data_IF_229178076617
#
_entry.id   IF_229178076617
#
_cell.length_a   1.000
_cell.length_b   1.000
_cell.length_c   1.000
_cell.angle_alpha   90.00
_cell.angle_beta   90.00
_cell.angle_gamma   90.00
#
_symmetry.space_group_name_H-M   'P 1'
#
loop_
_entity.id
_entity.type
_entity.pdbx_description
1 polymer ?
#
# COMPACT_ATOMS: atom_id res chain seq x y z
N UNK A 1 4.93 24.08 31.15
CA UNK A 1 5.80 23.92 29.78
C UNK A 1 5.17 24.38 29.04
N UNK A 2 5.45 24.99 28.26
CA UNK A 2 5.03 25.76 26.13
C UNK A 2 4.44 24.48 25.50
N UNK A 3 3.40 24.37 25.16
CA UNK A 3 3.24 23.06 24.34
C UNK A 3 3.02 23.65 23.07
N UNK A 4 4.11 22.51 22.46
CA UNK A 4 3.70 23.56 21.06
C UNK A 4 2.48 23.24 19.79
N UNK A 5 1.83 23.87 19.51
CA UNK A 5 0.75 23.88 18.74
C UNK A 5 0.54 23.77 17.38
N UNK A 6 0.24 22.37 16.56
CA UNK A 6 -0.48 22.03 15.07
C UNK A 6 -1.60 22.23 15.00
N UNK A 7 -2.17 22.30 13.77
CA UNK A 7 -3.66 22.15 12.98
C UNK A 7 -3.44 20.60 12.99
N UNK A 8 -2.58 19.95 12.83
CA UNK A 8 -3.01 18.38 12.27
C UNK A 8 -1.73 17.38 12.83
N UNK A 9 -2.08 16.15 13.44
CA UNK A 9 -0.88 15.24 13.45
C UNK A 9 -1.42 14.34 12.17
N UNK A 10 0.17 13.99 11.63
CA UNK A 10 -0.28 12.71 10.99
C UNK A 10 0.70 11.58 11.29
N UNK A 11 0.42 10.40 11.64
CA UNK A 11 0.62 9.14 12.01
C UNK A 11 0.66 8.03 10.78
N UNK A 12 2.24 7.74 10.83
CA UNK A 12 2.63 6.41 10.27
C UNK A 12 3.21 5.49 10.40
N UNK A 13 3.21 4.06 10.02
CA UNK A 13 3.93 2.97 10.89
C UNK A 13 4.94 1.95 9.81
N UNK A 14 4.30 2.18 8.65
CA UNK A 14 5.20 1.23 7.54
C UNK A 14 5.23 1.90 6.37
N UNK A 15 5.64 1.09 5.47
CA UNK A 15 6.41 1.92 4.26
C UNK A 15 5.01 1.99 3.12
N UNK A 16 3.96 1.61 3.41
CA UNK A 16 3.01 1.84 2.31
C UNK A 16 2.15 2.78 3.00
N UNK A 17 2.43 3.40 4.41
CA UNK A 17 1.75 4.80 4.95
C UNK A 17 2.33 5.94 4.50
N UNK A 18 3.85 5.69 4.63
CA UNK A 18 4.40 7.12 4.01
C UNK A 18 3.79 7.42 2.31
N UNK A 19 3.79 6.17 1.62
CA UNK A 19 2.77 6.36 0.55
C UNK A 19 1.83 7.32 0.11
N UNK A 20 1.42 7.06 0.88
CA UNK A 20 -0.09 8.16 1.59
C UNK A 20 -0.37 9.34 1.98
N UNK A 21 1.23 9.22 2.84
CA UNK A 21 1.35 10.15 3.99
C UNK A 21 1.80 11.19 3.07
N UNK A 22 2.81 11.12 2.51
CA UNK A 22 3.69 12.02 1.48
C UNK A 22 2.95 13.25 0.68
N UNK A 23 1.96 13.13 -0.23
CA UNK A 23 1.19 13.79 -1.14
C UNK A 23 0.31 14.93 0.22
N UNK A 24 -0.17 14.00 1.03
CA UNK A 24 -1.31 15.02 2.11
C UNK A 24 -0.33 15.88 2.71
N UNK A 25 0.85 15.56 3.26
CA UNK A 25 2.00 16.45 4.10
C UNK A 25 2.28 17.25 3.19
N UNK A 26 2.63 17.36 1.87
CA UNK A 26 3.27 18.38 1.31
C UNK A 26 1.90 19.19 1.01
N UNK A 27 0.64 18.41 0.39
CA UNK A 27 -0.61 19.39 -0.01
C UNK A 27 -0.54 20.30 2.03
N UNK A 28 -0.92 19.56 2.55
CA UNK A 28 -1.22 20.90 3.83
C UNK A 28 -0.37 21.53 4.03
N UNK A 29 1.00 21.15 4.20
CA UNK A 29 1.74 22.71 4.35
C UNK A 29 2.13 23.43 3.17
N UNK A 30 1.66 22.81 2.11
CA UNK A 30 1.30 24.06 1.13
C UNK A 30 0.04 24.83 1.38
N UNK A 31 -0.73 24.78 2.08
CA UNK A 31 -1.60 25.62 2.77
C UNK A 31 -1.27 26.29 4.17
N UNK A 32 -0.30 25.86 3.95
CA UNK A 32 0.18 26.55 5.84
C UNK A 32 -0.33 26.21 6.70
N UNK A 33 -0.63 24.59 7.05
CA UNK A 33 -0.80 23.91 8.23
C UNK A 33 0.21 23.50 8.70
N UNK A 34 0.52 23.77 10.17
CA UNK A 34 1.58 23.57 10.97
C UNK A 34 0.89 21.84 11.39
N UNK A 35 2.02 21.02 10.17
CA UNK A 35 2.03 19.52 10.51
C UNK A 35 2.59 18.69 11.84
N UNK A 36 2.21 18.26 12.24
CA UNK A 36 3.31 17.43 13.12
C UNK A 36 3.46 15.82 13.06
N UNK A 37 4.41 15.44 12.03
CA UNK A 37 4.57 13.82 11.30
C UNK A 37 5.24 13.17 12.76
N UNK A 38 4.32 12.04 12.60
CA UNK A 38 4.98 10.81 13.91
C UNK A 38 4.88 9.90 13.16
N UNK A 39 6.25 9.46 13.07
CA UNK A 39 6.54 7.66 12.88
C UNK A 39 6.53 7.09 13.86
N UNK A 40 5.81 5.91 14.01
CA UNK A 40 5.65 4.89 15.20
C UNK A 40 6.66 3.82 15.13
N UNK A 41 7.91 3.56 14.13
CA UNK A 41 8.86 2.95 14.29
C UNK A 41 8.49 1.33 13.56
N UNK A 42 6.68 0.58 13.69
CA UNK A 42 6.38 -0.21 13.40
C UNK A 42 7.24 -1.52 12.45
N UNK A 43 7.80 -0.87 11.49
CA UNK A 43 8.33 -1.24 10.40
C UNK A 43 9.50 -0.88 10.24
N UNK A 44 10.51 -0.39 10.91
CA UNK A 44 11.90 0.51 10.65
C UNK A 44 13.13 -0.24 10.15
N UNK A 45 13.57 -0.11 8.88
CA UNK A 45 14.86 -0.84 8.21
C UNK A 45 15.47 0.90 8.17
N UNK A 46 16.39 1.27 8.30
CA UNK A 46 16.95 2.42 8.17
C UNK A 46 17.17 2.93 6.60
N UNK A 47 17.57 1.91 6.19
CA UNK A 47 17.95 1.73 4.74
C UNK A 47 17.11 2.11 3.53
N UNK A 48 15.72 1.30 4.02
CA UNK A 48 14.77 1.35 3.07
C UNK A 48 13.62 2.47 3.59
N UNK A 49 13.75 2.92 4.61
CA UNK A 49 13.34 4.09 5.23
C UNK A 49 13.56 5.49 4.43
N UNK A 50 15.27 5.51 4.56
CA UNK A 50 15.48 6.80 4.09
C UNK A 50 15.52 6.92 2.72
N UNK A 51 15.39 5.69 2.12
CA UNK A 51 15.10 5.54 0.45
C UNK A 51 13.96 5.85 -0.17
N UNK A 52 12.69 5.86 0.73
CA UNK A 52 11.11 6.03 0.65
C UNK A 52 10.97 7.77 0.66
N UNK A 53 11.62 8.43 1.86
CA UNK A 53 11.88 9.57 1.87
C UNK A 53 12.66 10.56 1.06
N UNK A 54 13.71 10.39 0.38
CA UNK A 54 14.18 10.09 -0.74
C UNK A 54 13.42 10.29 -2.31
N UNK A 55 12.87 9.47 -2.36
CA UNK A 55 11.61 8.81 -3.52
C UNK A 55 10.59 9.51 -3.46
N UNK A 56 10.07 10.12 -2.43
CA UNK A 56 8.61 10.71 -1.87
C UNK A 56 9.07 12.52 -2.12
N UNK A 57 10.37 12.73 -2.12
CA UNK A 57 10.64 13.97 -1.69
C UNK A 57 10.26 14.58 -0.36
N UNK A 58 9.63 13.47 0.77
CA UNK A 58 9.63 13.81 2.04
C UNK A 58 11.01 14.59 2.88
N UNK A 59 10.01 14.99 3.96
CA UNK A 59 10.98 15.97 5.45
C UNK A 59 11.01 14.72 5.81
N UNK A 60 11.41 14.09 7.32
CA UNK A 60 11.89 13.93 8.43
C UNK A 60 10.79 13.70 9.21
N UNK A 61 10.13 12.47 9.68
CA UNK A 61 9.23 13.32 10.75
C UNK A 61 10.27 14.04 12.04
N UNK A 62 8.93 14.41 12.61
CA UNK A 62 9.13 15.30 13.91
C UNK A 62 9.31 14.34 15.05
N UNK A 63 8.90 13.14 15.22
CA UNK A 63 8.80 12.34 16.34
C UNK A 63 9.30 10.79 15.83
N UNK A 64 10.28 9.71 15.56
CA UNK A 64 9.95 8.62 15.82
C UNK A 64 9.90 7.90 16.86
N UNK A 65 8.81 7.56 17.34
CA UNK A 65 8.90 6.55 18.30
C UNK A 65 9.26 5.24 18.49
N UNK A 66 10.34 5.03 17.31
CA UNK A 66 11.12 3.34 17.46
C UNK A 66 10.83 2.19 18.31
N UNK A 67 9.59 1.85 17.82
CA UNK A 67 8.62 0.70 18.23
C UNK A 67 9.47 -1.00 18.11
N UNK A 68 9.36 -1.47 19.10
CA UNK A 68 10.22 -2.93 19.65
C UNK A 68 9.75 -3.82 18.37
N UNK A 69 10.73 -4.59 18.32
CA UNK A 69 10.06 -5.86 17.19
C UNK A 69 9.52 -7.01 18.33
N UNK A 70 8.92 -7.08 18.98
CA UNK A 70 8.85 -7.77 20.35
C UNK A 70 6.84 -8.50 20.54
N UNK A 71 6.37 -8.53 19.21
CA UNK A 71 4.97 -8.72 18.83
C UNK A 71 4.31 -7.64 18.63
N UNK A 72 3.13 -8.10 18.38
CA UNK A 72 2.03 -7.63 17.95
C UNK A 72 1.22 -6.80 19.16
N UNK A 73 0.50 -7.42 20.29
CA UNK A 73 0.29 -6.75 21.32
C UNK A 73 1.41 -5.97 22.34
N UNK A 74 2.73 -6.51 21.99
CA UNK A 74 3.27 -5.37 22.87
C UNK A 74 3.80 -4.09 21.69
N UNK A 75 4.09 -4.23 21.01
CA UNK A 75 3.79 -3.13 19.71
C UNK A 75 2.66 -2.39 19.96
N UNK A 76 1.73 -2.82 19.89
CA UNK A 76 0.03 -1.86 20.08
C UNK A 76 0.09 -0.94 21.84
N UNK A 77 0.68 -1.74 22.26
CA UNK A 77 0.71 -1.62 24.13
C UNK A 77 1.62 0.18 23.67
N UNK A 78 3.13 -0.51 23.44
CA UNK A 78 3.89 0.50 23.08
C UNK A 78 3.60 2.05 22.45
N UNK A 79 2.84 1.61 21.03
CA UNK A 79 2.61 2.63 20.27
C UNK A 79 1.41 3.90 21.40
N UNK A 80 1.08 3.02 21.72
CA UNK A 80 -0.42 3.43 22.59
C UNK A 80 -0.03 4.33 23.56
N UNK A 81 1.03 4.00 24.74
CA UNK A 81 1.94 4.87 25.32
C UNK A 81 2.62 6.36 25.07
N UNK A 82 3.21 5.75 24.05
CA UNK A 82 4.10 6.88 23.44
C UNK A 82 3.64 7.73 22.44
N UNK A 83 2.95 7.24 21.72
CA UNK A 83 1.42 8.52 21.02
C UNK A 83 1.20 9.43 22.14
N UNK A 84 0.31 9.06 23.08
CA UNK A 84 -0.58 9.56 24.29
C UNK A 84 0.82 10.40 25.13
N UNK A 85 2.32 9.92 25.27
CA UNK A 85 2.76 10.62 25.67
C UNK A 85 3.28 12.31 24.39
N UNK A 86 3.64 11.75 23.08
CA UNK A 86 4.10 12.74 22.15
C UNK A 86 2.54 13.81 22.15
N UNK A 87 1.31 13.24 22.17
CA UNK A 87 0.32 14.30 21.62
C UNK A 87 -0.23 14.85 23.33
N UNK A 88 0.21 14.44 24.57
CA UNK A 88 0.20 14.94 25.80
C UNK A 88 0.91 16.38 25.76
N UNK A 89 2.20 16.41 24.99
CA UNK A 89 2.60 17.71 24.87
C UNK A 89 2.74 18.64 24.03
N UNK A 90 2.13 18.06 23.50
CA UNK A 90 1.94 19.04 22.02
C UNK A 90 -0.17 19.63 21.96
N UNK A 91 -0.60 20.29 21.26
CA UNK A 91 -1.54 20.86 21.25
C UNK A 91 -2.14 20.06 19.96
N UNK A 92 -2.83 19.31 19.16
CA UNK A 92 -3.15 19.19 18.15
C UNK A 92 -4.67 18.88 17.90
N UNK A 93 -5.57 19.92 16.64
CA UNK A 93 -6.28 20.20 16.52
C UNK A 93 -6.97 18.54 16.12
N UNK A 94 -6.66 17.82 15.32
CA UNK A 94 -7.08 16.48 14.33
C UNK A 94 -5.83 16.00 14.70
N UNK A 95 -6.26 14.25 14.75
CA UNK A 95 -5.31 13.05 14.16
C UNK A 95 -5.26 12.55 13.07
N UNK A 96 -5.17 12.56 11.70
CA UNK A 96 -4.84 11.62 10.88
C UNK A 96 -4.39 10.60 10.72
N UNK A 97 -4.96 9.32 10.07
CA UNK A 97 -4.66 7.76 10.08
C UNK A 97 -5.05 7.18 8.95
N UNK A 98 -3.60 6.24 8.29
CA UNK A 98 -4.09 5.86 7.05
C UNK A 98 -4.25 4.26 7.16
N UNK A 99 -4.79 3.57 6.58
CA UNK A 99 -4.56 2.23 6.16
C UNK A 99 -5.32 1.58 7.22
N UNK A 100 -4.58 0.31 7.30
CA UNK A 100 -5.05 -0.88 8.63
C UNK A 100 -3.95 -1.16 9.34
N UNK A 101 -2.90 -0.66 9.21
CA UNK A 101 -1.54 -1.12 10.69
C UNK A 101 -2.04 -1.23 12.13
N UNK A 102 -1.32 -1.91 12.46
CA UNK A 102 -1.23 -1.62 14.19
C UNK A 102 -0.94 -0.07 14.52
N UNK A 103 -0.54 0.52 13.60
CA UNK A 103 -0.06 1.91 14.00
C UNK A 103 -1.60 2.56 14.00
N UNK A 104 -2.56 2.15 13.16
CA UNK A 104 -3.37 3.40 12.53
C UNK A 104 -4.82 2.84 13.94
N UNK A 105 -4.31 1.82 14.18
CA UNK A 105 -5.43 1.78 15.19
C UNK A 105 -4.92 2.33 16.62
N UNK A 106 -3.02 2.06 16.87
CA UNK A 106 -3.03 3.00 17.96
C UNK A 106 -2.89 4.34 18.17
N UNK A 107 -3.32 4.78 17.10
CA UNK A 107 -3.42 6.42 16.80
C UNK A 107 -4.77 6.71 16.80
N UNK A 108 -5.60 6.06 16.33
CA UNK A 108 -7.17 6.56 16.40
C UNK A 108 -7.32 6.21 17.70
N UNK A 109 -7.51 5.00 18.92
CA UNK A 109 -7.81 4.64 20.31
C UNK A 109 -7.28 5.67 20.74
N UNK A 110 -5.68 6.46 20.91
CA UNK A 110 -5.09 7.08 21.77
C UNK A 110 -5.83 8.59 21.34
N UNK A 111 -6.19 9.05 20.32
CA UNK A 111 -6.75 10.40 19.73
C UNK A 111 -8.48 10.81 20.58
N UNK A 112 -8.81 9.27 20.02
CA UNK A 112 -10.27 9.88 20.57
C UNK A 112 -10.48 9.83 22.50
N UNK A 113 -9.79 9.05 22.92
CA UNK A 113 -9.34 8.93 24.71
C UNK A 113 -9.12 10.27 24.69
N UNK A 114 -8.25 11.02 24.15
CA UNK A 114 -7.80 12.59 24.72
C UNK A 114 -8.95 13.31 23.78
N UNK A 115 -9.91 13.36 23.15
CA UNK A 115 -11.10 13.76 22.69
C UNK A 115 -10.33 14.73 21.45
N UNK A 116 -9.66 14.09 20.55
CA UNK A 116 -9.27 14.36 19.71
C UNK A 116 -9.95 14.22 18.46
N UNK A 117 -10.47 14.59 17.46
CA UNK A 117 -10.79 15.02 16.36
C UNK A 117 -9.98 13.55 15.52
N UNK A 118 -10.55 12.17 14.75
CA UNK A 118 -9.87 11.19 13.84
C UNK A 118 -10.48 11.35 12.59
N UNK A 119 -9.79 11.61 11.72
CA UNK A 119 -9.55 11.16 10.10
C UNK A 119 -9.30 10.13 9.95
N UNK A 120 -10.11 8.71 9.19
CA UNK A 120 -8.93 7.98 8.33
C UNK A 120 -8.75 8.21 6.90
N UNK A 121 -7.73 8.16 6.60
CA UNK A 121 -7.67 7.46 4.81
C UNK A 121 -7.25 5.94 4.64
N UNK A 122 -7.89 6.14 3.55
CA UNK A 122 -8.12 4.52 3.02
C UNK A 122 -9.23 4.08 3.90
N UNK A 123 -10.22 4.49 4.52
CA UNK A 123 -11.39 4.15 4.63
C UNK A 123 -12.25 3.32 4.17
N UNK A 124 -12.91 2.30 4.97
CA UNK A 124 -14.01 1.10 4.31
C UNK A 124 -13.65 -0.13 3.68
N UNK A 125 -12.46 0.02 3.59
CA UNK A 125 -12.07 -0.95 2.46
C UNK A 125 -12.06 -2.46 3.93
N UNK A 126 -12.75 -3.38 2.82
CA UNK A 126 -12.96 -4.94 3.48
C UNK A 126 -12.60 -5.85 2.78
N UNK A 127 -11.91 -6.92 3.24
CA UNK A 127 -11.69 -8.26 2.83
C UNK A 127 -12.64 -9.46 3.68
N UNK A 128 -13.94 -9.13 5.12
CA UNK A 128 -14.41 -9.80 5.09
C UNK A 128 -13.68 -11.41 6.21
N UNK A 129 -12.52 -11.02 5.78
CA UNK A 129 -12.16 -12.06 6.67
C UNK A 129 -11.41 -11.81 8.08
N UNK A 130 -11.81 -11.70 9.20
CA UNK A 130 -11.76 -11.80 10.83
C UNK A 130 -10.49 -12.53 10.99
N UNK A 131 -9.59 -13.70 10.64
CA UNK A 131 -8.43 -13.60 11.04
C UNK A 131 -7.38 -13.41 10.34
N UNK A 132 -7.69 -12.05 10.12
CA UNK A 132 -6.50 -11.04 9.46
C UNK A 132 -6.51 -9.88 10.36
N UNK A 133 -5.11 -9.22 10.94
CA UNK A 133 -5.36 -8.57 11.76
C UNK A 133 -6.22 -7.05 11.02
N UNK A 134 -5.22 -6.71 10.07
CA UNK A 134 -5.70 -5.50 9.39
C UNK A 134 -7.07 -5.73 9.02
N UNK A 135 -8.23 -6.60 8.36
CA UNK A 135 -9.40 -6.38 8.94
C UNK A 135 -10.18 -5.87 9.90
N UNK A 136 -9.51 -6.64 11.11
CA UNK A 136 -9.98 -6.04 12.47
C UNK A 136 -9.99 -4.60 13.02
N UNK A 137 -8.77 -4.03 12.58
CA UNK A 137 -8.00 -2.57 12.20
C UNK A 137 -9.02 -2.18 11.88
N UNK A 138 -8.87 -1.93 10.60
CA UNK A 138 -9.97 -1.19 9.78
C UNK A 138 -11.36 -1.19 10.35
N UNK A 139 -11.76 -2.49 10.73
CA UNK A 139 -13.17 -2.43 11.30
C UNK A 139 -13.84 -1.23 12.75
N UNK A 140 -12.41 -1.36 13.57
CA UNK A 140 -11.81 -0.63 15.20
C UNK A 140 -11.60 0.86 14.49
N UNK A 141 -10.74 1.00 13.72
CA UNK A 141 -10.20 2.55 13.50
C UNK A 141 -11.56 2.89 12.62
N UNK A 142 -12.14 2.59 11.78
CA UNK A 142 -13.55 2.95 10.99
C UNK A 142 -14.51 4.17 12.23
N UNK A 143 -15.20 2.49 12.87
CA UNK A 143 -15.73 2.93 13.97
C UNK A 143 -15.50 4.05 15.29
N UNK A 144 -13.94 4.46 15.45
CA UNK A 144 -13.16 5.29 15.94
C UNK A 144 -13.52 6.97 15.03
N UNK A 145 -13.12 6.87 14.17
CA UNK A 145 -13.07 8.01 13.21
C UNK A 145 -14.70 9.20 13.36
N UNK A 146 -13.91 10.31 13.05
CA UNK A 146 -14.91 10.93 13.00
C UNK A 146 -14.97 11.34 11.37
N UNK A 147 -14.21 11.41 10.49
CA UNK A 147 -14.37 11.99 9.25
C UNK A 147 -13.27 9.96 8.43
N UNK A 148 -14.15 9.43 7.73
CA UNK A 148 -13.96 8.44 6.92
C UNK A 148 -13.61 8.96 5.20
N UNK A 149 -12.52 8.75 4.94
CA UNK A 149 -11.79 9.17 3.37
C UNK A 149 -12.02 7.97 2.52
N UNK A 150 -13.08 7.46 1.94
CA UNK A 150 -13.02 6.29 1.20
C UNK A 150 -12.22 6.37 -0.34
N UNK A 151 -11.37 5.58 -0.45
CA UNK A 151 -10.84 5.54 -1.89
C UNK A 151 -11.60 5.01 -2.74
N UNK A 152 -12.54 4.84 -2.84
CA UNK A 152 -13.78 3.88 -3.74
C UNK A 152 -15.48 3.95 -3.25
N UNK A 153 -16.47 4.16 -4.65
CA UNK A 153 -17.79 3.85 -4.31
C UNK A 153 -18.25 2.28 -3.52
N UNK A 154 -17.21 1.16 -3.60
CA UNK A 154 -17.02 0.13 -2.97
C UNK A 154 -16.94 0.37 -1.14
N UNK A 155 -16.05 1.11 -1.20
CA UNK A 155 -15.63 1.23 0.25
C UNK A 155 -16.93 1.96 1.39
N UNK A 156 -17.56 3.14 0.36
CA UNK A 156 -18.82 3.76 0.74
C UNK A 156 -19.59 3.03 1.29
N UNK A 157 -19.85 2.10 0.61
CA UNK A 157 -21.26 1.17 0.62
C UNK A 157 -20.91 0.26 1.32
N UNK A 158 -19.99 -0.15 1.78
CA UNK A 158 -19.67 -1.25 2.92
C UNK A 158 -19.75 -0.07 4.59
N UNK A 159 -19.57 1.41 4.39
CA UNK A 159 -19.20 1.91 5.83
C UNK A 159 -20.77 1.84 5.95
N UNK A 160 -21.98 2.25 4.92
CA UNK A 160 -22.96 2.57 4.80
C UNK A 160 -23.69 0.81 5.51
N UNK A 161 -23.65 -0.33 4.56
CA UNK A 161 -23.87 -1.44 4.99
C UNK A 161 -23.70 -1.83 6.94
N UNK A 162 -22.66 -0.96 6.92
CA UNK A 162 -22.00 -1.26 8.65
C UNK A 162 -22.43 -0.38 9.80
N UNK A 163 -23.95 0.61 9.12
CA UNK A 163 -24.47 1.33 9.65
C UNK A 163 -24.07 2.84 10.08
N UNK A 164 -22.61 3.21 9.52
CA UNK A 164 -21.96 4.38 9.73
C UNK A 164 -22.79 5.43 9.11
N UNK A 165 -22.95 6.11 9.75
CA UNK A 165 -23.48 7.92 9.37
C UNK A 165 -22.88 8.31 8.30
N UNK A 166 -23.85 8.51 7.01
CA UNK A 166 -22.93 9.07 5.45
C UNK A 166 -22.98 10.40 5.87
N UNK A 167 -23.18 11.11 6.93
CA UNK A 167 -22.09 12.28 7.19
C UNK A 167 -20.43 12.15 7.35
N UNK A 168 -20.34 11.44 7.82
CA UNK A 168 -18.94 10.89 8.28
C UNK A 168 -18.29 10.20 7.29
N UNK A 169 -18.98 10.17 6.08
CA UNK A 169 -18.18 9.21 4.75
C UNK A 169 -17.81 9.97 3.31
N UNK A 170 -16.94 10.11 3.17
CA UNK A 170 -16.47 10.71 2.08
C UNK A 170 -15.76 10.29 1.13
N UNK A 171 -16.46 10.32 -0.22
CA UNK A 171 -15.49 9.51 -1.55
C UNK A 171 -14.54 10.55 -1.74
N UNK A 172 -13.44 10.46 -1.73
CA UNK A 172 -12.10 11.40 -2.13
C UNK A 172 -11.65 10.99 -3.11
N UNK A 173 -11.42 9.55 -3.26
CA UNK A 173 -10.52 9.18 -4.49
C UNK A 173 -9.19 8.30 -3.31
N UNK A 174 -8.38 7.32 -4.40
CA UNK A 174 -7.16 6.87 -4.04
C UNK A 174 -5.94 7.80 -3.50
N UNK A 175 -5.94 8.16 -2.43
CA UNK A 175 -4.19 8.70 -2.62
C UNK A 175 -3.13 8.37 -2.78
N UNK A 176 -2.95 6.56 -2.85
CA UNK A 176 -1.39 6.41 -3.67
C UNK A 176 -1.94 7.02 -5.11
N UNK A 177 -2.95 7.42 -5.97
CA UNK A 177 -2.58 7.91 -7.15
C UNK A 177 -2.14 9.06 -7.20
N UNK A 178 -2.30 10.20 -5.88
CA UNK A 178 -1.98 11.08 -6.18
C UNK A 178 -0.15 11.47 -5.79
N UNK A 179 0.11 10.30 -5.41
CA UNK A 179 1.70 9.76 -5.13
C UNK A 179 2.36 9.22 -6.40
N UNK A 180 1.53 8.56 -7.05
CA UNK A 180 1.93 8.10 -8.52
C UNK A 180 1.50 8.57 -9.62
N UNK A 181 0.52 9.72 -9.45
CA UNK A 181 0.76 10.92 -10.59
C UNK A 181 1.79 11.74 -10.65
N UNK A 182 1.88 12.23 -9.08
CA UNK A 182 3.36 13.38 -9.33
C UNK A 182 4.56 13.10 -9.50
N UNK A 183 5.01 11.45 -9.28
CA UNK A 183 5.99 10.82 -9.92
C UNK A 183 5.90 10.44 -11.31
N UNK A 184 5.17 10.43 -11.95
CA UNK A 184 4.26 9.72 -13.03
C UNK A 184 5.47 9.89 -14.22
N UNK A 185 5.91 10.98 -14.04
CA UNK A 185 7.34 11.54 -15.32
C UNK A 185 8.50 10.71 -14.89
N UNK A 186 9.06 10.96 -13.88
CA UNK A 186 9.82 10.40 -13.01
C UNK A 186 10.27 8.34 -12.92
N UNK A 187 8.86 7.93 -12.77
CA UNK A 187 8.25 6.66 -13.15
C UNK A 187 8.82 6.35 -14.52
N UNK A 188 8.27 6.63 -15.71
CA UNK A 188 8.23 6.50 -17.03
C UNK A 188 9.57 6.48 -17.73
N UNK A 189 10.41 7.90 -17.05
CA UNK A 189 11.65 8.03 -17.91
C UNK A 189 13.03 7.05 -17.09
N UNK A 190 12.35 6.40 -16.03
CA UNK A 190 13.36 5.44 -15.52
C UNK A 190 12.89 3.96 -16.23
N UNK A 191 12.12 4.07 -16.64
CA UNK A 191 11.77 2.75 -17.48
C UNK A 191 13.22 1.98 -18.25
N UNK A 192 13.38 2.24 -18.86
CA UNK A 192 14.59 1.80 -19.86
C UNK A 192 15.64 2.09 -18.85
N UNK A 193 15.98 2.53 -17.91
CA UNK A 193 17.21 2.92 -17.00
C UNK A 193 17.09 0.93 -16.31
N UNK A 194 16.08 1.14 -15.99
CA UNK A 194 16.01 0.29 -14.93
C UNK A 194 15.71 -1.05 -15.87
N UNK A 195 15.61 -1.53 -16.86
CA UNK A 195 15.55 -2.69 -17.34
C UNK A 195 17.19 -3.18 -18.13
N UNK A 196 17.78 -1.88 -18.59
CA UNK A 196 19.13 -1.84 -18.62
C UNK A 196 19.90 -2.47 -17.68
N UNK A 197 20.11 -2.11 -16.52
CA UNK A 197 20.45 -2.38 -15.38
C UNK A 197 20.33 -3.74 -14.75
N UNK A 198 19.39 -4.08 -15.09
CA UNK A 198 19.06 -5.50 -15.02
C UNK A 198 18.69 -6.46 -16.18
N UNK A 199 19.78 -6.33 -16.77
CA UNK A 199 20.04 -6.56 -18.66
C UNK A 199 18.22 -7.73 -19.19
N UNK A 200 17.42 -7.12 -19.12
CA UNK A 200 15.84 -7.00 -19.07
C UNK A 200 15.70 -6.72 -20.72
N UNK A 201 15.92 -7.90 -21.58
CA UNK A 201 16.43 -7.59 -23.06
C UNK A 201 14.79 -8.39 -24.01
N UNK A 202 14.35 -9.47 -22.99
CA UNK A 202 13.17 -9.67 -23.90
C UNK A 202 11.88 -9.17 -22.80
N UNK A 203 10.35 -10.05 -23.21
CA UNK A 203 9.31 -9.29 -22.73
C UNK A 203 8.68 -10.05 -20.84
N UNK A 204 8.71 -8.81 -20.12
CA UNK A 204 8.92 -9.84 -18.71
C UNK A 204 7.67 -9.61 -17.85
N UNK A 205 7.38 -10.63 -17.33
CA UNK A 205 6.79 -10.45 -15.48
C UNK A 205 6.98 -10.02 -14.99
N UNK A 206 6.30 -9.09 -13.88
CA UNK A 206 6.92 -8.25 -12.72
C UNK A 206 6.12 -9.35 -11.54
N UNK A 207 7.02 -10.31 -10.59
CA UNK A 207 6.42 -11.22 -9.20
C UNK A 207 6.46 -10.39 -8.05
N UNK A 208 5.60 -10.32 -7.36
CA UNK A 208 5.77 -10.01 -5.94
C UNK A 208 5.18 -10.78 -5.19
N UNK A 209 5.26 -11.56 -3.94
CA UNK A 209 4.98 -12.55 -3.20
C UNK A 209 5.89 -12.05 -1.78
N UNK A 210 4.22 -11.62 -0.49
CA UNK A 210 5.05 -11.12 1.11
C UNK A 210 3.72 -11.85 1.84
N UNK A 211 3.07 -12.33 1.27
CA UNK A 211 2.36 -12.98 2.82
C UNK A 211 2.22 -14.26 2.78
N UNK A 212 2.46 -14.56 4.28
CA UNK A 212 2.87 -15.63 4.98
C UNK A 212 1.96 -17.01 4.11
N UNK A 213 0.95 -17.18 4.00
CA UNK A 213 -0.13 -17.89 3.18
C UNK A 213 0.46 -18.55 1.77
N UNK A 214 1.07 -17.58 1.15
CA UNK A 214 1.77 -17.74 -0.22
C UNK A 214 3.39 -18.24 -0.51
N UNK A 215 3.64 -18.12 1.13
CA UNK A 215 5.48 -18.68 1.34
C UNK A 215 5.46 -19.66 1.59
N UNK A 216 4.93 -20.58 1.70
CA UNK A 216 5.04 -22.07 1.93
C UNK A 216 5.38 -22.84 0.83
N UNK A 217 6.06 -24.00 1.03
CA UNK A 217 6.95 -24.85 -0.19
C UNK A 217 5.75 -25.33 -1.17
N UNK A 218 4.73 -25.65 -0.89
CA UNK A 218 3.89 -26.40 -1.34
C UNK A 218 3.41 -25.28 -2.53
N UNK A 219 2.63 -23.87 -2.16
CA UNK A 219 2.30 -22.63 -3.09
C UNK A 219 3.39 -22.20 -3.69
N UNK A 220 4.17 -22.01 -3.68
CA UNK A 220 5.72 -21.14 -3.89
C UNK A 220 5.94 -22.41 -5.29
N UNK A 221 5.92 -23.76 -4.90
CA UNK A 221 6.59 -24.70 -5.97
C UNK A 221 5.66 -24.88 -6.85
N UNK A 222 4.02 -24.42 -6.85
CA UNK A 222 3.15 -24.71 -7.81
C UNK A 222 3.14 -23.54 -8.87
N UNK A 223 3.29 -22.41 -7.95
CA UNK A 223 3.27 -21.07 -8.69
C UNK A 223 4.59 -20.88 -9.58
N UNK A 224 5.89 -21.68 -9.21
CA UNK A 224 7.25 -21.08 -10.11
C UNK A 224 7.09 -22.35 -11.25
N UNK A 225 6.03 -23.58 -10.69
CA UNK A 225 6.10 -24.21 -11.62
C UNK A 225 5.01 -24.12 -13.28
N UNK A 226 4.53 -23.45 -12.67
CA UNK A 226 3.13 -22.66 -13.71
C UNK A 226 3.93 -21.55 -14.48
N UNK A 227 5.30 -20.69 -14.14
CA UNK A 227 5.68 -19.63 -14.60
C UNK A 227 6.47 -20.26 -15.14
N UNK A 228 7.36 -21.34 -14.68
CA UNK A 228 8.45 -21.87 -15.79
C UNK A 228 8.08 -22.20 -17.04
N UNK A 229 6.49 -22.61 -16.80
CA UNK A 229 5.99 -22.75 -18.86
C UNK A 229 6.37 -21.64 -19.69
N UNK A 230 6.29 -20.20 -19.01
CA UNK A 230 6.46 -19.28 -20.01
C UNK A 230 8.42 -18.80 -20.25
N UNK A 231 9.23 -19.89 -20.03
CA UNK A 231 10.42 -19.50 -20.44
C UNK A 231 11.00 -19.54 -21.27
N UNK A 232 10.51 -20.00 -22.34
CA UNK A 232 10.80 -19.60 -23.47
C UNK A 232 10.51 -18.11 -24.54
N UNK A 233 9.71 -17.25 -23.48
CA UNK A 233 8.86 -16.08 -24.22
C UNK A 233 9.54 -14.95 -23.20
N UNK A 234 9.19 -15.29 -21.67
CA UNK A 234 9.02 -14.14 -20.67
C UNK A 234 10.14 -14.53 -19.82
N UNK A 235 11.00 -13.76 -19.18
CA UNK A 235 11.46 -13.18 -18.13
C UNK A 235 10.94 -12.81 -16.75
N UNK A 236 11.10 -13.82 -15.58
CA UNK A 236 10.41 -13.11 -14.90
C UNK A 236 11.30 -12.84 -13.84
N UNK A 237 10.60 -11.42 -13.63
CA UNK A 237 11.33 -10.30 -12.66
C UNK A 237 11.18 -10.53 -10.95
N UNK A 238 11.48 -10.71 -9.79
CA UNK A 238 11.02 -10.94 -8.77
C UNK A 238 11.99 -9.91 -8.01
N UNK A 239 11.22 -9.12 -7.40
CA UNK A 239 12.01 -8.63 -6.00
C UNK A 239 11.43 -9.27 -4.90
N UNK A 240 13.01 -10.03 -4.49
CA UNK A 240 12.81 -10.89 -3.70
C UNK A 240 12.57 -10.78 -2.78
N UNK A 241 11.59 -10.60 -1.06
CA UNK A 241 11.46 -10.28 0.23
C UNK A 241 12.79 -11.41 0.96
N UNK A 242 13.27 -11.11 1.82
CA UNK A 242 14.17 -12.08 2.29
C UNK A 242 13.55 -13.15 2.71
N UNK A 243 12.49 -13.58 3.13
CA UNK A 243 11.50 -14.81 3.37
C UNK A 243 11.87 -15.54 1.68
N UNK A 244 11.74 -14.77 0.90
CA UNK A 244 11.44 -15.67 -0.47
C UNK A 244 12.88 -16.11 -0.88
N UNK A 245 14.21 -14.87 -0.36
CA UNK A 245 15.35 -15.65 -1.18
C UNK A 245 16.06 -16.47 -0.43
N UNK A 246 15.66 -16.39 1.14
CA UNK A 246 15.83 -17.57 1.96
C UNK A 246 15.38 -19.08 1.09
N UNK A 247 14.13 -19.31 1.38
CA UNK A 247 13.68 -20.69 0.36
C UNK A 247 14.35 -20.39 -0.47
N UNK A 248 14.45 -19.82 -1.65
CA UNK A 248 15.14 -20.35 -3.03
C UNK A 248 16.54 -20.39 -2.79
N UNK A 249 17.18 -20.44 -1.74
CA UNK A 249 18.49 -20.10 -1.26
C UNK A 249 18.34 -22.24 -0.89
N UNK A 250 17.72 -22.52 0.13
CA UNK A 250 17.48 -23.27 0.94
C UNK A 250 16.97 -24.75 0.08
N UNK A 251 15.87 -24.63 -1.01
CA UNK A 251 15.72 -25.57 -2.28
C UNK A 251 16.79 -25.35 -3.07
N UNK A 252 17.75 -25.02 -3.46
CA UNK A 252 18.77 -24.25 -4.69
C UNK A 252 18.03 -24.41 -5.61
N UNK A 253 16.98 -23.66 -6.02
CA UNK A 253 16.14 -23.16 -7.14
C UNK A 253 16.67 -22.53 -8.29
N UNK A 254 17.26 -23.02 -8.95
CA UNK A 254 17.57 -22.39 -10.43
C UNK A 254 16.89 -22.44 -11.76
N UNK A 255 16.38 -21.24 -11.79
CA UNK A 255 15.48 -21.30 -13.56
C UNK A 255 15.86 -20.14 -14.37
N UNK A 256 16.03 -20.77 -15.31
CA UNK A 256 16.95 -19.48 -16.69
C UNK A 256 16.24 -18.90 -16.88
N UNK A 257 14.86 -18.60 -16.31
CA UNK A 257 14.03 -17.30 -16.75
C UNK A 257 13.77 -16.34 -15.83
N UNK A 258 14.29 -16.55 -14.45
CA UNK A 258 13.52 -16.28 -13.44
C UNK A 258 14.80 -15.11 -12.79
N UNK A 259 14.70 -14.06 -12.65
CA UNK A 259 16.01 -12.61 -11.92
C UNK A 259 14.96 -11.90 -10.90
N UNK A 260 15.94 -12.82 -9.80
CA UNK A 260 15.75 -12.13 -8.49
C UNK A 260 16.63 -11.36 -8.58
N UNK A 261 15.76 -10.25 -7.73
CA UNK A 261 16.67 -8.44 -7.55
C UNK A 261 16.54 -8.38 -6.02
N UNK A 262 17.27 -7.47 -5.43
CA UNK A 262 17.23 -6.83 -4.79
C UNK A 262 15.62 -6.18 -3.97
N UNK A 263 15.37 -5.90 -3.30
CA UNK A 263 13.88 -4.88 -3.08
C UNK A 263 14.51 -3.18 -3.79
N UNK A 264 13.67 -2.63 -4.51
CA UNK A 264 14.00 -1.46 -5.49
C UNK A 264 13.15 -0.50 -4.73
N UNK A 265 13.64 0.67 -4.39
CA UNK A 265 13.62 1.90 -4.24
C UNK A 265 11.88 1.77 -5.08
N UNK A 266 10.74 2.82 -4.74
CA UNK A 266 9.48 3.33 -5.17
C UNK A 266 9.10 3.45 -6.65
N UNK A 267 10.15 4.77 -6.80
CA UNK A 267 9.88 4.72 -7.90
C UNK A 267 10.55 3.85 -9.02
N UNK A 268 11.63 3.25 -8.94
CA UNK A 268 12.60 2.02 -9.72
C UNK A 268 11.59 0.83 -10.07
N UNK A 269 10.76 0.74 -8.61
CA UNK A 269 9.69 -0.48 -8.70
C UNK A 269 8.93 -0.11 -9.47
N UNK A 270 8.00 0.67 -9.61
CA UNK A 270 7.20 1.26 -10.93
C UNK A 270 7.61 1.39 -11.60
N UNK A 271 8.95 1.56 -11.96
CA UNK A 271 9.56 1.95 -13.72
C UNK A 271 9.29 0.44 -13.79
N UNK A 272 10.17 -0.21 -13.28
CA UNK A 272 9.96 -1.74 -13.73
C UNK A 272 8.67 -1.96 -13.86
N UNK A 273 7.67 -2.21 -13.18
CA UNK A 273 6.07 -2.46 -12.99
C UNK A 273 5.25 -1.72 -14.53
N UNK A 274 5.79 -0.99 -14.75
CA UNK A 274 5.38 0.46 -16.02
C UNK A 274 6.16 -0.61 -17.06
N UNK A 275 6.84 -1.08 -17.50
CA UNK A 275 7.78 -2.04 -18.29
C UNK A 275 6.73 -3.68 -18.26
N UNK A 276 6.13 -3.98 -17.46
CA UNK A 276 5.96 -5.19 -17.66
C UNK A 276 4.66 -5.85 -18.62
N UNK A 277 4.86 -6.99 -19.10
CA UNK A 277 3.52 -7.37 -19.91
C UNK A 277 2.24 -8.06 -19.09
N UNK A 278 2.80 -8.31 -17.70
CA UNK A 278 2.08 -8.61 -16.88
C UNK A 278 2.42 -8.77 -14.99
N UNK A 279 1.56 -8.69 -14.37
CA UNK A 279 2.20 -8.39 -13.04
C UNK A 279 1.52 -9.42 -12.05
N UNK A 280 2.14 -9.75 -11.17
CA UNK A 280 1.71 -11.60 -10.38
C UNK A 280 1.61 -10.86 -9.34
N UNK A 281 0.85 -10.67 -8.12
CA UNK A 281 0.84 -10.10 -6.69
C UNK A 281 -0.02 -10.62 -6.01
N UNK A 282 0.26 -10.46 -4.62
CA UNK A 282 -0.12 -10.52 -3.75
C UNK A 282 -0.75 -9.39 -2.75
N UNK A 283 -0.17 -8.62 -3.40
CA UNK A 283 -0.17 -7.03 -2.60
C UNK A 283 -1.72 -6.61 -3.14
N UNK A 284 -1.93 -5.53 -1.85
CA UNK A 284 -3.45 -4.75 -2.39
C UNK A 284 -2.88 -3.67 -2.60
N UNK A 285 -2.19 -2.84 -2.75
CA UNK A 285 -1.39 -1.76 -2.86
C UNK A 285 -1.51 -1.88 -4.83
N UNK A 286 -0.26 -2.91 -4.69
CA UNK A 286 0.24 -2.71 -6.48
C UNK A 286 -1.03 -3.41 -7.37
N UNK A 287 -2.14 -3.62 -6.96
CA UNK A 287 -3.15 -3.90 -7.44
C UNK A 287 -3.66 -2.37 -8.11
N UNK A 288 -3.66 -1.45 -7.42
CA UNK A 288 -4.22 -0.63 -7.46
C UNK A 288 -3.47 0.61 -8.34
N UNK A 289 -2.02 0.53 -8.07
CA UNK A 289 -0.97 1.29 -8.50
C UNK A 289 -1.18 0.24 -10.29
N UNK A 290 -1.21 -0.88 -10.57
CA UNK A 290 -0.89 -1.41 -11.54
C UNK A 290 -2.81 -1.09 -12.36
N UNK A 291 -3.72 -1.02 -11.87
CA UNK A 291 -4.98 -0.66 -12.17
C UNK A 291 -4.50 1.05 -13.09
N UNK A 292 -4.46 2.13 -11.85
CA UNK A 292 -3.95 3.49 -12.89
C UNK A 292 -2.93 3.57 -13.75
N UNK A 293 -1.99 2.56 -14.16
CA UNK A 293 -0.70 2.29 -14.73
C UNK A 293 -1.08 1.70 -15.98
N UNK A 294 -2.10 1.01 -15.93
CA UNK A 294 -3.28 0.27 -16.97
C UNK A 294 -2.16 -0.75 -17.03
N UNK A 295 -1.57 -1.70 -16.57
CA UNK A 295 -1.15 -2.85 -16.46
C UNK A 295 -1.77 -4.03 -16.33
N UNK A 296 -2.14 -5.19 -16.61
CA UNK A 296 -2.44 -6.76 -16.86
C UNK A 296 -2.08 -6.93 -15.01
N UNK A 297 -3.00 -7.17 -14.02
CA UNK A 297 -2.07 -7.91 -12.62
C UNK A 297 -2.93 -9.36 -12.49
N UNK A 298 -2.66 -9.90 -11.99
CA UNK A 298 -3.33 -11.37 -11.35
C UNK A 298 -2.82 -11.06 -10.15
N UNK A 299 -4.11 -11.09 -9.29
CA UNK A 299 -3.71 -11.57 -7.96
C UNK A 299 -3.56 -12.87 -7.45
N UNK A 300 -2.63 -13.13 -6.90
CA UNK A 300 -2.54 -14.75 -6.51
C UNK A 300 -3.03 -14.72 -5.32
N UNK A 301 -4.28 -14.31 -4.82
CA UNK A 301 -5.06 -14.40 -3.98
C UNK A 301 -6.31 -15.64 -4.11
N UNK A 302 -7.86 -15.37 -2.55
CA UNK A 302 -8.67 -16.23 -2.84
C UNK A 302 -9.55 -15.07 -2.77
N UNK A 303 -9.06 -13.48 -2.42
CA UNK A 303 -10.02 -12.48 -1.69
C UNK A 303 -9.20 -11.09 -2.52
N UNK A 304 -10.01 -10.23 -2.35
CA UNK A 304 -9.84 -8.87 -2.68
C UNK A 304 -10.30 -8.03 -1.79
N UNK A 305 -9.52 -7.30 -0.92
CA UNK A 305 -10.47 -6.00 0.09
C UNK A 305 -10.24 -4.80 -1.03
N UNK A 306 -10.00 -4.98 -2.55
CA UNK A 306 -10.03 -3.88 -3.69
C UNK A 306 -10.82 -4.58 -4.77
N UNK A 307 -12.00 -4.67 -4.69
CA UNK A 307 -12.84 -5.02 -5.64
C UNK A 307 -13.46 -4.18 -7.09
N UNK A 308 -12.74 -2.83 -6.62
CA UNK A 308 -12.82 -1.58 -7.73
C UNK A 308 -11.83 -2.02 -8.79
N UNK A 309 -10.46 -2.26 -8.61
CA UNK A 309 -9.75 -3.09 -9.06
C UNK A 309 -10.52 -3.91 -9.99
N UNK A 310 -10.87 -5.34 -10.01
CA UNK A 310 -11.29 -6.10 -10.66
C UNK A 310 -12.74 -5.59 -11.41
N UNK A 311 -13.36 -4.57 -10.76
CA UNK A 311 -15.14 -4.58 -11.81
C UNK A 311 -14.81 -3.46 -12.54
N UNK A 312 -13.64 -2.22 -12.24
CA UNK A 312 -13.70 -1.54 -13.37
C UNK A 312 -11.27 -1.11 -13.73
N UNK A 313 -10.82 -2.07 -13.52
CA UNK A 313 -9.59 -1.91 -13.26
C UNK A 313 -9.03 -3.04 -14.40
N UNK A 314 -7.73 -3.59 -14.01
CA UNK A 314 -6.80 -4.41 -14.94
C UNK A 314 -6.72 -5.45 -13.95
N UNK A 315 -7.09 -5.64 -12.90
CA UNK A 315 -6.45 -6.80 -12.07
C UNK A 315 -8.22 -8.17 -11.86
N UNK A 316 -7.22 -9.42 -11.77
CA UNK A 316 -7.91 -10.04 -11.69
C UNK A 316 -7.70 -11.37 -10.91
N UNK A 317 -8.38 -11.93 -9.66
CA UNK A 317 -7.98 -13.00 -8.56
C UNK A 317 -8.05 -13.92 -8.59
N UNK A 318 -7.31 -14.67 -9.08
CA UNK A 318 -6.76 -16.03 -9.22
C UNK A 318 -6.88 -17.08 -8.31
N UNK A 319 -6.23 -17.04 -7.40
CA UNK A 319 -5.82 -17.84 -6.52
C UNK A 319 -4.48 -18.43 -6.71
N UNK A 320 -3.93 -19.44 -6.01
CA UNK A 320 -2.42 -19.87 -5.66
C UNK A 320 -2.52 -21.43 -7.01
N UNK A 321 -3.33 -22.13 -7.63
CA UNK A 321 -3.39 -23.11 -8.35
C UNK A 321 -3.05 -23.31 -9.33
N UNK A 322 -1.70 -23.94 -9.81
CA UNK A 322 -0.66 -24.07 -10.78
C UNK A 322 -2.00 -23.76 -12.13
N UNK A 323 -2.91 -24.68 -12.32
CA UNK A 323 -3.43 -24.48 -14.04
C UNK A 323 -4.19 -23.35 -14.02
N UNK A 324 -5.11 -22.85 -13.00
CA UNK A 324 -5.41 -21.84 -13.10
C UNK A 324 -4.41 -20.39 -13.48
N UNK A 325 -3.28 -20.34 -13.20
CA UNK A 325 -2.47 -19.31 -13.03
C UNK A 325 -1.79 -19.78 -14.08
N UNK A 326 -1.94 -20.74 -14.72
CA UNK A 326 -1.20 -21.03 -16.48
C UNK A 326 -2.38 -20.59 -17.53
N UNK A 327 -3.67 -20.97 -17.22
CA UNK A 327 -4.79 -20.16 -17.86
C UNK A 327 -4.82 -18.92 -18.33
N UNK A 328 -5.09 -18.00 -16.96
CA UNK A 328 -5.42 -17.28 -16.87
C UNK A 328 -4.04 -16.25 -17.26
N UNK A 329 -3.03 -16.54 -17.25
CA UNK A 329 -1.70 -15.80 -17.93
C UNK A 329 -2.09 -15.67 -19.26
N UNK A 330 -2.42 -16.62 -19.98
CA UNK A 330 -2.34 -17.52 -21.29
C UNK A 330 -3.66 -16.10 -21.90
N UNK A 331 -4.57 -16.31 -21.13
CA UNK A 331 -5.80 -15.50 -21.20
C UNK A 331 -5.64 -14.02 -21.63
N UNK A 332 -5.00 -13.96 -20.40
CA UNK A 332 -4.04 -11.89 -20.23
C UNK A 332 -3.49 -11.73 -20.95
N UNK A 333 -2.22 -12.21 -21.69
CA UNK A 333 -1.52 -12.26 -22.62
C UNK A 333 -2.58 -11.78 -24.04
N UNK A 334 -3.30 -12.83 -24.72
CA UNK A 334 -4.26 -12.77 -25.23
C UNK A 334 -5.45 -11.03 -25.70
N UNK A 335 -5.99 -10.81 -24.36
CA UNK A 335 -6.51 -9.99 -23.92
C UNK A 335 -6.19 -8.56 -24.35
N UNK A 336 -6.66 -7.30 -24.82
CA UNK A 336 -6.74 -6.07 -24.56
C UNK A 336 -6.98 -5.37 -23.55
N UNK A 337 -6.20 -4.60 -22.77
CA UNK A 337 -6.76 -3.94 -22.00
C UNK A 337 -7.82 -2.36 -22.12
N UNK A 338 -8.80 -1.93 -21.53
CA UNK A 338 -9.50 -0.63 -22.26
C UNK A 338 -8.00 0.66 -22.65
N UNK A 339 -8.48 1.03 -23.70
CA UNK A 339 -7.22 2.49 -23.58
C UNK A 339 -7.12 3.42 -22.68
N UNK A 340 -7.83 3.64 -21.73
CA UNK A 340 -8.60 4.23 -20.88
C UNK A 340 -9.22 3.42 -19.20
N UNK A 341 -8.33 3.05 -18.01
CA UNK A 341 -9.59 3.26 -17.30
C UNK A 341 -9.71 4.46 -16.02
N UNK A 342 -11.29 4.15 -15.89
CA UNK A 342 -12.13 5.21 -15.60
C UNK A 342 -12.78 4.73 -14.25
N UNK A 343 -11.77 5.42 -12.75
CA UNK A 343 -12.75 5.26 -11.69
C UNK A 343 -12.34 6.48 -10.59
N UNK A 344 -13.98 6.51 -10.77
CA UNK A 344 -13.78 8.03 -9.59
C UNK A 344 -13.15 8.53 -8.51
N UNK A 345 -12.62 10.08 -9.14
CA UNK A 345 -11.59 10.27 -8.34
C UNK A 345 -10.16 9.64 -8.32
N UNK A 346 -9.76 9.09 -9.06
CA UNK A 346 -8.65 8.35 -8.90
C UNK A 346 -8.16 9.05 -9.79
N UNK A 347 -7.55 10.38 -9.87
CA UNK A 347 -7.43 11.45 -10.62
C UNK A 347 -5.66 12.70 -10.17
N UNK A 348 -5.66 11.92 -8.46
CA UNK A 348 -4.13 12.59 -7.63
C UNK A 348 -4.48 13.40 -7.55
N UNK A 349 -6.13 14.02 -7.14
CA UNK A 349 -6.52 15.19 -6.10
C UNK A 349 -7.32 14.87 -4.99
N UNK A 350 -6.51 13.82 -4.74
CA UNK A 350 -7.68 13.42 -3.30
C UNK A 350 -7.00 13.75 -1.56
N UNK A 351 -5.77 13.88 -1.61
CA UNK A 351 -5.44 15.20 -0.94
C UNK A 351 -5.77 16.57 -0.68
N UNK A 352 -6.82 17.19 -1.95
CA UNK A 352 -6.92 18.43 -2.28
C UNK A 352 -8.48 17.95 -1.47
N UNK A 353 -9.18 16.68 -1.66
CA UNK A 353 -10.14 16.51 -1.38
C UNK A 353 -10.40 16.99 0.11
N UNK A 354 -9.39 16.10 1.13
CA UNK A 354 -9.57 15.85 2.05
C UNK A 354 -9.05 16.91 2.97
N UNK A 355 -7.84 18.23 2.13
CA UNK A 355 -8.31 19.39 2.81
C UNK A 355 -9.45 20.40 2.77
N UNK A 356 -10.14 20.57 1.62
CA UNK A 356 -11.35 20.81 1.64
C UNK A 356 -12.70 20.82 2.34
N UNK A 357 -12.55 18.80 3.03
CA UNK A 357 -13.86 18.57 3.93
C UNK A 357 -13.32 19.02 5.37
N UNK A 358 -11.84 19.04 5.46
CA UNK A 358 -11.50 19.47 6.74
C UNK A 358 -11.45 20.91 7.17
N UNK A 359 -10.99 21.81 6.34
CA UNK A 359 -10.79 23.24 6.27
C UNK A 359 -11.84 24.21 5.40
#
# INVERSE_FOLDING_TARGET
MIKNTFDVALVVGTRPNFIKAAPLIKYFESKNLDVLFIHTGQHWDKNLSHNIFNDLEMREPDVNLETPLDGMNSQLSFMIKSIDHTLSKNIVSRVGVFGDVTSTLAAALVAKNREIEVFHVEAGLRSKNMMMPEERNRLAVDALSDYLFTPSEDAVDNLLAENISSEKIFNVGNIMIDTLKVNLEKIIDSKKTITKQLQIEQPYFVMTLHRPANLTNEVLNGIFKALDSFKKDYKIVIPAHPRLSQYIEANNLEFENFVFIEPLPYINFLALVSGADLVLTDSGGLQEETTFLNIKCLTLREETERPITVTNGTNKVIGTNTEVIINEINSSLDSKLPNEIKIKYWDGNTSQRIYETLY
#
